data_IF_822235680700
#
_entry.id   IF_822235680700
#
_cell.length_a   1.000
_cell.length_b   1.000
_cell.length_c   1.000
_cell.angle_alpha   90.00
_cell.angle_beta   90.00
_cell.angle_gamma   90.00
#
_symmetry.space_group_name_H-M   'P 1'
#
loop_
_entity.id
_entity.type
_entity.pdbx_description
1 polymer ?
#
# COMPACT_ATOMS: atom_id res chain seq x y z
N UNK A 1 -129.95 50.41 86.07
CA UNK A 1 -128.85 48.91 86.32
C UNK A 1 -128.55 48.24 84.91
N UNK A 2 -128.84 48.68 83.93
CA UNK A 2 -128.63 48.42 82.23
C UNK A 2 -127.72 48.82 81.59
N UNK A 3 -128.20 50.29 82.02
CA UNK A 3 -126.92 50.97 81.01
C UNK A 3 -125.10 50.92 81.25
N UNK A 4 -124.76 50.86 82.83
CA UNK A 4 -123.64 50.04 83.80
C UNK A 4 -123.27 49.22 83.47
N UNK A 5 -124.02 48.16 83.19
CA UNK A 5 -123.91 46.83 82.06
C UNK A 5 -123.00 46.95 81.42
N UNK A 6 -123.66 47.65 80.10
CA UNK A 6 -123.42 47.36 78.65
C UNK A 6 -122.25 48.53 78.55
N UNK A 7 -121.76 49.09 79.50
CA UNK A 7 -120.88 50.25 79.29
C UNK A 7 -119.64 49.42 79.36
N UNK A 8 -119.59 48.47 81.19
CA UNK A 8 -118.56 48.20 81.08
C UNK A 8 -118.27 46.69 80.20
N UNK A 9 -119.24 46.27 79.82
CA UNK A 9 -119.07 45.11 78.92
C UNK A 9 -118.82 45.67 77.13
N UNK A 10 -118.81 47.16 77.17
CA UNK A 10 -118.23 47.43 75.77
C UNK A 10 -116.74 47.99 76.38
N UNK A 11 -116.44 48.37 77.49
CA UNK A 11 -115.07 48.32 77.74
C UNK A 11 -114.16 47.17 78.00
N UNK A 12 -115.16 46.05 78.40
CA UNK A 12 -113.97 45.14 78.62
C UNK A 12 -113.88 44.39 77.17
N UNK A 13 -114.84 44.51 76.14
CA UNK A 13 -114.52 44.12 74.65
C UNK A 13 -113.09 45.07 74.16
N UNK A 14 -113.35 46.02 73.96
CA UNK A 14 -112.04 46.79 73.53
C UNK A 14 -110.83 46.72 74.38
N UNK A 15 -110.87 46.41 75.53
CA UNK A 15 -109.83 45.94 76.17
C UNK A 15 -109.00 44.15 75.67
N UNK A 16 -110.06 43.57 76.00
CA UNK A 16 -109.91 42.11 75.00
C UNK A 16 -109.48 42.40 73.83
N UNK A 17 -109.85 43.45 73.06
CA UNK A 17 -108.88 43.88 71.61
C UNK A 17 -107.97 44.34 71.34
N UNK A 18 -108.15 45.34 72.48
CA UNK A 18 -106.79 46.12 72.19
C UNK A 18 -105.43 45.08 73.01
N UNK A 19 -105.58 44.23 73.64
CA UNK A 19 -105.06 42.87 74.40
C UNK A 19 -104.71 42.07 72.88
N UNK A 20 -105.66 41.60 72.21
CA UNK A 20 -105.50 40.16 71.60
C UNK A 20 -104.64 41.07 70.13
N UNK A 21 -104.90 42.60 69.99
CA UNK A 21 -104.48 43.27 68.90
C UNK A 21 -102.77 43.45 69.26
N UNK A 22 -102.36 43.50 70.54
CA UNK A 22 -100.98 43.94 70.53
C UNK A 22 -100.51 42.55 70.95
N UNK A 23 -101.39 41.56 71.36
CA UNK A 23 -100.52 40.43 71.49
C UNK A 23 -100.14 39.78 69.88
N UNK A 24 -101.12 39.52 68.93
CA UNK A 24 -101.04 39.82 67.51
C UNK A 24 -99.25 40.46 66.97
N UNK A 25 -99.38 41.91 67.40
CA UNK A 25 -97.73 42.79 66.79
C UNK A 25 -96.52 41.91 67.64
N UNK A 26 -96.63 41.43 68.72
CA UNK A 26 -96.63 40.88 69.41
C UNK A 26 -95.55 39.63 69.34
N UNK A 27 -96.56 38.78 68.40
CA UNK A 27 -95.99 37.36 68.07
C UNK A 27 -95.24 37.72 66.79
N UNK A 28 -95.63 38.55 65.32
CA UNK A 28 -94.94 38.99 64.43
C UNK A 28 -93.63 39.52 64.53
N UNK A 29 -93.40 40.67 65.43
CA UNK A 29 -92.17 40.81 66.12
C UNK A 29 -91.23 40.46 66.42
N UNK A 30 -91.59 39.47 67.43
CA UNK A 30 -90.78 37.69 67.65
C UNK A 30 -90.44 37.07 66.18
N UNK A 31 -91.73 36.54 65.35
CA UNK A 31 -90.70 35.99 64.10
C UNK A 31 -90.38 36.36 63.60
N UNK A 32 -90.17 38.27 63.32
CA UNK A 32 -89.71 39.02 62.71
C UNK A 32 -88.11 38.97 63.05
N UNK A 33 -88.06 38.91 64.43
CA UNK A 33 -86.39 38.77 65.44
C UNK A 33 -85.88 37.63 65.11
N UNK A 34 -86.47 36.30 65.11
CA UNK A 34 -86.17 35.31 64.92
C UNK A 34 -85.35 35.50 62.73
N UNK A 35 -86.48 35.75 62.46
CA UNK A 35 -85.51 35.47 61.06
C UNK A 35 -84.66 36.50 60.55
N UNK A 36 -84.65 37.56 61.23
CA UNK A 36 -83.52 38.51 61.39
C UNK A 36 -82.30 37.97 61.96
N UNK A 37 -82.76 37.32 62.61
CA UNK A 37 -81.25 36.35 63.43
C UNK A 37 -80.73 35.10 62.35
N UNK A 38 -81.60 34.68 62.10
CA UNK A 38 -81.12 33.58 61.09
C UNK A 38 -80.74 34.33 59.90
N UNK A 39 -81.33 35.31 59.65
CA UNK A 39 -80.65 35.84 58.15
C UNK A 39 -78.90 36.31 58.71
N UNK A 40 -79.20 36.77 59.59
CA UNK A 40 -77.91 37.80 60.53
C UNK A 40 -77.18 36.13 60.24
N UNK A 41 -76.95 35.01 60.72
CA UNK A 41 -76.58 33.61 60.77
C UNK A 41 -75.72 33.48 59.62
N UNK A 42 -76.74 33.41 58.78
CA UNK A 42 -76.59 32.72 57.08
C UNK A 42 -75.55 34.25 56.64
N UNK A 43 -75.82 35.09 56.91
CA UNK A 43 -74.64 36.62 56.08
C UNK A 43 -73.33 36.17 56.97
N UNK A 44 -73.29 35.90 58.30
CA UNK A 44 -71.80 35.85 59.00
C UNK A 44 -71.20 34.60 58.25
N UNK A 45 -72.32 33.67 58.01
CA UNK A 45 -71.37 32.19 57.10
C UNK A 45 -71.21 32.46 55.68
N UNK A 46 -72.24 32.94 55.09
CA UNK A 46 -71.63 33.55 53.93
C UNK A 46 -70.25 34.14 53.58
N UNK A 47 -70.09 34.71 54.53
CA UNK A 47 -69.15 35.76 54.59
C UNK A 47 -67.81 35.43 55.09
N UNK A 48 -67.77 34.38 55.84
CA UNK A 48 -66.66 33.17 56.02
C UNK A 48 -66.47 32.57 54.96
N UNK A 49 -67.20 31.90 54.29
CA UNK A 49 -66.82 30.92 52.73
C UNK A 49 -66.66 31.86 51.71
N UNK A 50 -66.75 33.13 51.84
CA UNK A 50 -66.15 34.42 50.52
C UNK A 50 -64.97 34.56 51.16
N UNK A 51 -64.51 34.63 52.04
CA UNK A 51 -63.11 35.04 52.95
C UNK A 51 -62.00 33.36 52.71
N UNK A 52 -62.71 32.33 52.89
CA UNK A 52 -62.06 31.52 52.46
C UNK A 52 -61.81 31.03 51.31
N UNK A 53 -62.85 31.60 50.12
CA UNK A 53 -62.91 31.26 48.84
C UNK A 53 -61.47 32.45 48.36
N UNK A 54 -61.74 33.13 48.53
CA UNK A 54 -60.60 34.69 48.89
C UNK A 54 -59.51 34.31 48.68
N UNK A 55 -58.97 32.93 50.27
CA UNK A 55 -57.61 32.80 50.27
C UNK A 55 -57.04 31.71 49.26
N UNK A 56 -58.17 30.90 48.61
CA UNK A 56 -58.08 29.47 47.99
C UNK A 56 -57.58 30.16 46.83
N UNK A 57 -58.23 31.14 46.00
CA UNK A 57 -57.97 31.60 44.91
C UNK A 57 -56.54 32.87 44.89
N UNK A 58 -56.40 33.38 46.14
CA UNK A 58 -54.98 33.82 45.92
C UNK A 58 -54.12 32.55 45.92
N UNK A 59 -53.82 31.76 46.76
CA UNK A 59 -53.20 30.54 46.81
C UNK A 59 -52.92 30.08 45.73
N UNK A 60 -54.11 29.88 44.51
CA UNK A 60 -53.90 28.93 42.99
C UNK A 60 -53.54 30.80 42.41
N UNK A 61 -53.47 31.64 42.70
CA UNK A 61 -52.59 32.29 41.73
C UNK A 61 -51.27 32.60 41.97
N UNK A 62 -50.72 32.35 42.92
CA UNK A 62 -49.06 31.93 43.41
C UNK A 62 -48.74 30.97 42.98
N UNK A 63 -49.54 30.13 42.93
CA UNK A 63 -49.02 28.33 42.20
C UNK A 63 -48.91 28.78 40.57
N UNK A 64 -49.81 29.22 40.02
CA UNK A 64 -49.75 29.55 39.01
C UNK A 64 -48.81 30.35 38.05
N UNK A 65 -48.58 31.57 38.80
CA UNK A 65 -47.33 32.13 39.03
C UNK A 65 -45.76 31.42 38.87
N UNK A 66 -45.50 30.47 39.50
CA UNK A 66 -44.63 29.80 40.10
C UNK A 66 -44.79 28.47 38.67
N UNK A 67 -45.48 27.94 38.32
CA UNK A 67 -46.08 27.37 37.17
C UNK A 67 -44.77 28.03 36.08
N UNK A 68 -45.83 29.15 35.76
CA UNK A 68 -45.38 30.00 34.74
C UNK A 68 -43.99 30.18 34.28
N UNK A 69 -43.59 30.80 35.67
CA UNK A 69 -41.59 30.69 35.65
C UNK A 69 -41.44 29.77 35.25
N UNK A 70 -41.64 28.48 35.86
CA UNK A 70 -40.77 27.28 35.59
C UNK A 70 -41.05 26.94 33.96
N UNK A 71 -42.25 27.14 33.48
CA UNK A 71 -42.05 26.33 31.89
C UNK A 71 -41.07 27.89 31.15
N UNK A 72 -41.30 28.77 31.35
CA UNK A 72 -40.62 29.92 30.72
C UNK A 72 -38.56 29.13 30.80
N UNK A 73 -38.02 28.50 31.98
CA UNK A 73 -37.02 28.52 32.48
C UNK A 73 -36.82 27.12 31.81
N UNK A 74 -37.95 25.72 31.02
CA UNK A 74 -37.58 24.83 30.60
C UNK A 74 -38.14 25.33 29.07
N UNK A 75 -38.31 25.98 28.53
CA UNK A 75 -38.27 26.07 27.25
C UNK A 75 -37.37 26.80 27.10
N UNK A 76 -36.47 28.00 27.70
CA UNK A 76 -34.88 28.58 27.75
C UNK A 76 -34.14 27.22 27.23
N UNK A 77 -34.10 26.44 28.17
CA UNK A 77 -33.40 24.72 28.33
C UNK A 77 -33.47 24.11 27.03
N UNK A 78 -34.52 23.69 26.60
CA UNK A 78 -35.42 23.46 25.51
C UNK A 78 -34.24 24.14 24.51
N UNK A 79 -34.43 25.19 24.29
CA UNK A 79 -33.88 26.02 23.01
C UNK A 79 -32.31 25.74 23.12
N UNK A 80 -31.55 26.12 24.25
CA UNK A 80 -30.13 25.79 24.12
C UNK A 80 -30.19 24.49 23.83
N UNK A 81 -30.48 23.34 24.39
CA UNK A 81 -30.53 21.92 24.09
C UNK A 81 -30.63 21.63 22.57
N UNK A 82 -31.66 22.41 22.05
CA UNK A 82 -31.54 22.31 20.40
C UNK A 82 -30.81 22.54 19.45
N UNK A 83 -30.12 23.96 20.32
CA UNK A 83 -29.13 24.55 19.70
C UNK A 83 -27.86 23.81 19.66
N UNK A 84 -27.31 22.99 20.57
CA UNK A 84 -26.47 22.23 21.20
C UNK A 84 -26.21 21.24 20.24
N UNK A 85 -27.59 20.67 20.15
CA UNK A 85 -27.80 19.46 18.77
C UNK A 85 -27.47 19.44 17.59
N UNK A 86 -28.06 20.81 16.94
CA UNK A 86 -27.67 21.39 15.92
C UNK A 86 -26.16 21.42 15.64
N UNK A 87 -25.51 21.98 16.71
CA UNK A 87 -24.11 22.35 16.19
C UNK A 87 -23.25 20.96 16.31
N UNK A 88 -23.93 19.87 17.20
CA UNK A 88 -23.29 18.60 16.93
C UNK A 88 -23.79 18.11 15.79
N UNK A 89 -25.04 18.49 14.69
CA UNK A 89 -24.98 17.80 13.43
C UNK A 89 -24.26 18.05 12.57
N UNK A 90 -23.82 19.57 12.74
CA UNK A 90 -22.72 19.96 11.92
C UNK A 90 -21.64 19.53 12.17
N UNK A 91 -20.91 18.93 12.91
CA UNK A 91 -19.66 18.27 13.57
C UNK A 91 -19.55 16.94 12.90
N UNK A 92 -20.72 16.42 13.28
CA UNK A 92 -20.86 15.20 12.76
C UNK A 92 -20.66 14.91 10.86
N UNK A 93 -21.31 15.60 10.18
CA UNK A 93 -21.01 16.17 8.83
C UNK A 93 -19.74 16.36 7.96
N UNK A 94 -19.17 17.45 9.30
CA UNK A 94 -17.90 17.86 8.85
C UNK A 94 -16.57 16.51 9.31
N UNK A 95 -16.84 15.60 10.31
CA UNK A 95 -15.97 14.48 10.34
C UNK A 95 -16.42 13.17 9.28
N UNK A 96 -17.41 13.38 8.59
CA UNK A 96 -17.72 12.28 7.78
C UNK A 96 -17.22 12.44 6.35
N UNK A 97 -16.86 14.05 6.23
CA UNK A 97 -16.31 14.19 5.09
C UNK A 97 -14.54 14.11 5.14
N UNK A 98 -14.43 14.34 6.37
CA UNK A 98 -12.86 13.90 6.81
C UNK A 98 -12.36 12.61 6.32
N UNK A 99 -13.56 11.51 7.28
CA UNK A 99 -13.30 10.35 6.80
C UNK A 99 -13.64 9.99 5.48
N UNK A 100 -13.79 10.17 4.74
CA UNK A 100 -13.69 9.73 3.20
C UNK A 100 -12.49 10.54 2.36
N UNK A 101 -12.27 11.52 2.72
CA UNK A 101 -10.82 11.91 2.61
C UNK A 101 -9.63 10.69 2.91
N UNK A 102 -9.77 10.72 4.29
CA UNK A 102 -8.84 9.99 4.83
C UNK A 102 -8.92 8.81 3.84
N UNK A 103 -10.19 8.16 3.58
CA UNK A 103 -9.89 6.51 3.15
C UNK A 103 -9.64 6.65 1.42
N UNK A 104 -9.99 8.22 0.98
CA UNK A 104 -9.67 7.78 -0.54
C UNK A 104 -8.04 7.69 -0.27
N UNK A 105 -7.64 8.50 0.45
CA UNK A 105 -6.15 8.78 0.53
C UNK A 105 -5.27 7.57 0.84
N UNK A 106 -5.83 6.73 1.97
CA UNK A 106 -5.51 5.12 2.08
C UNK A 106 -5.55 4.27 0.79
N UNK A 107 -6.58 4.50 -0.03
CA UNK A 107 -6.74 3.72 -1.04
C UNK A 107 -5.60 4.28 -2.26
N UNK A 108 -5.22 5.46 -2.37
CA UNK A 108 -4.38 5.38 -3.31
C UNK A 108 -2.66 5.15 -2.71
N UNK A 109 -2.50 5.58 -1.72
CA UNK A 109 -1.05 4.78 -0.75
C UNK A 109 -0.38 3.71 -1.15
N UNK A 110 -2.26 2.34 -1.04
CA UNK A 110 -1.81 0.74 -0.94
C UNK A 110 -1.90 0.61 -2.68
N UNK A 111 -2.09 1.43 -3.57
CA UNK A 111 -1.93 0.96 -4.53
C UNK A 111 -0.70 1.99 -5.02
N UNK A 112 0.07 2.19 -4.99
CA UNK A 112 1.41 2.97 -5.00
C UNK A 112 2.24 2.21 -4.67
N UNK A 113 1.63 1.43 -3.25
CA UNK A 113 2.73 0.43 -2.73
C UNK A 113 2.80 -0.93 -3.23
N UNK A 114 2.08 -1.11 -3.88
CA UNK A 114 1.38 -2.27 -5.29
C UNK A 114 2.51 -2.50 -5.67
N UNK A 115 2.59 -1.13 -6.77
CA UNK A 115 3.59 -0.86 -7.74
C UNK A 115 4.87 -0.81 -7.54
N UNK A 116 5.13 -0.04 -6.20
CA UNK A 116 6.33 -0.78 -5.77
C UNK A 116 6.97 -1.79 -5.19
N UNK A 117 6.11 -2.72 -4.62
CA UNK A 117 6.32 -3.62 -4.61
C UNK A 117 6.93 -4.68 -5.99
N UNK A 118 5.74 -4.38 -6.77
CA UNK A 118 5.90 -4.98 -8.15
C UNK A 118 7.58 -4.64 -8.89
N UNK A 119 7.84 -2.89 -9.18
CA UNK A 119 9.03 -2.97 -9.55
C UNK A 119 10.29 -3.22 -8.91
N UNK A 120 10.42 -3.69 -7.29
CA UNK A 120 11.33 -4.35 -6.68
C UNK A 120 11.09 -5.41 -6.78
N UNK A 121 10.80 -6.31 -7.74
CA UNK A 121 10.30 -7.77 -7.82
C UNK A 121 11.02 -8.14 -8.95
N UNK A 122 10.60 -7.05 -10.14
CA UNK A 122 11.36 -6.69 -11.30
C UNK A 122 12.73 -6.80 -11.22
N UNK A 123 13.01 -5.52 -10.33
CA UNK A 123 14.85 -5.07 -9.98
C UNK A 123 15.80 -6.16 -9.14
N UNK A 124 14.73 -7.11 -8.54
CA UNK A 124 15.61 -8.37 -7.66
C UNK A 124 15.78 -9.53 -8.98
N UNK A 125 14.60 -9.67 -9.71
CA UNK A 125 15.12 -10.52 -11.02
C UNK A 125 16.33 -9.92 -11.29
N UNK A 126 16.19 -8.56 -12.15
CA UNK A 126 17.30 -8.38 -13.04
C UNK A 126 18.33 -8.45 -12.45
N UNK A 127 18.84 -8.24 -11.05
CA UNK A 127 19.98 -8.20 -10.23
C UNK A 127 20.24 -10.27 -9.89
N UNK A 128 19.51 -10.99 -10.12
CA UNK A 128 20.01 -12.24 -9.79
C UNK A 128 20.69 -12.72 -11.46
N UNK A 129 20.34 -11.99 -12.48
CA UNK A 129 20.00 -12.32 -13.83
C UNK A 129 21.97 -11.44 -13.88
N UNK A 130 22.15 -10.14 -13.70
CA UNK A 130 23.36 -10.07 -13.89
C UNK A 130 24.39 -10.23 -12.97
N UNK A 131 24.04 -10.91 -12.06
CA UNK A 131 24.88 -11.77 -10.57
C UNK A 131 25.56 -12.94 -11.55
N UNK A 132 24.65 -13.62 -12.43
CA UNK A 132 24.74 -14.78 -12.87
C UNK A 132 25.73 -14.30 -14.40
N UNK A 133 25.50 -13.55 -14.61
CA UNK A 133 26.83 -12.94 -16.08
C UNK A 133 27.39 -12.62 -15.57
N UNK A 134 27.78 -11.83 -14.39
CA UNK A 134 29.19 -11.48 -13.92
C UNK A 134 29.80 -12.53 -13.62
N UNK A 135 29.27 -13.78 -13.01
CA UNK A 135 29.95 -15.07 -12.27
C UNK A 135 30.49 -15.74 -13.65
N UNK A 136 29.45 -16.04 -14.90
CA UNK A 136 30.04 -16.30 -16.15
C UNK A 136 31.38 -15.81 -16.54
N UNK A 137 31.38 -14.18 -16.79
CA UNK A 137 32.31 -13.87 -17.33
C UNK A 137 33.71 -13.84 -16.30
N UNK A 138 33.74 -13.49 -14.62
CA UNK A 138 34.53 -14.07 -13.95
C UNK A 138 35.35 -15.01 -13.87
N UNK A 139 34.50 -16.11 -14.29
CA UNK A 139 34.74 -17.45 -13.69
C UNK A 139 35.69 -18.24 -15.16
N UNK A 140 36.18 -17.00 -15.51
CA UNK A 140 36.99 -17.62 -17.21
C UNK A 140 36.03 -18.32 -18.52
N UNK A 141 34.87 -18.67 -18.45
CA UNK A 141 34.74 -19.40 -19.84
C UNK A 141 34.10 -18.12 -21.02
N UNK A 142 34.39 -16.89 -20.82
CA UNK A 142 34.45 -16.04 -21.14
C UNK A 142 36.01 -15.94 -22.01
N UNK A 143 36.68 -17.00 -23.31
CA UNK A 143 37.97 -16.37 -23.78
C UNK A 143 38.43 -15.06 -23.63
N UNK A 144 39.47 -15.26 -22.84
CA UNK A 144 40.87 -14.06 -22.80
C UNK A 144 42.27 -15.09 -23.29
N UNK A 145 41.95 -15.57 -24.29
CA UNK A 145 43.33 -15.95 -24.96
C UNK A 145 44.00 -15.51 -25.28
N UNK A 146 45.11 -15.01 -24.90
CA UNK A 146 46.06 -14.04 -24.72
C UNK A 146 47.03 -14.41 -26.15
N UNK A 147 47.44 -13.26 -27.12
CA UNK A 147 48.50 -13.33 -28.09
C UNK A 147 49.58 -13.75 -27.21
N UNK A 148 50.44 -14.32 -27.80
CA UNK A 148 52.16 -14.41 -27.39
C UNK A 148 53.16 -13.97 -27.49
N UNK A 149 53.86 -13.34 -26.91
CA UNK A 149 55.27 -12.92 -27.41
C UNK A 149 56.38 -14.23 -28.30
N UNK A 150 57.16 -13.65 -29.38
CA UNK A 150 57.89 -14.95 -29.74
C UNK A 150 58.71 -15.72 -28.91
N UNK A 151 59.15 -14.77 -27.90
CA UNK A 151 59.91 -15.73 -27.14
C UNK A 151 59.46 -16.61 -26.23
N UNK A 152 57.84 -16.24 -25.24
CA UNK A 152 56.77 -16.87 -25.09
C UNK A 152 55.99 -18.09 -25.80
N UNK A 153 56.43 -17.93 -27.13
CA UNK A 153 55.96 -19.17 -27.95
C UNK A 153 57.18 -20.03 -28.06
N UNK A 154 58.61 -19.59 -28.23
CA UNK A 154 59.60 -20.35 -27.94
C UNK A 154 59.36 -21.17 -26.89
N UNK A 155 59.13 -20.89 -25.47
CA UNK A 155 59.17 -21.13 -24.41
C UNK A 155 57.68 -22.28 -24.82
N UNK A 156 56.41 -22.24 -25.02
CA UNK A 156 56.15 -22.87 -25.15
C UNK A 156 55.99 -24.00 -25.81
N UNK A 157 56.44 -24.17 -27.03
CA UNK A 157 56.80 -24.90 -28.25
C UNK A 157 57.69 -25.79 -27.29
N UNK A 158 58.82 -25.49 -26.82
CA UNK A 158 60.19 -26.01 -26.09
C UNK A 158 59.44 -27.20 -24.67
N UNK A 159 58.13 -26.42 -24.27
CA UNK A 159 57.63 -27.44 -23.40
C UNK A 159 56.73 -28.38 -24.04
N UNK A 160 55.84 -28.72 -25.00
CA UNK A 160 55.17 -28.77 -25.50
C UNK A 160 55.87 -30.19 -26.11
N UNK A 161 55.15 -31.66 -25.98
CA UNK A 161 55.82 -32.85 -26.49
C UNK A 161 55.05 -33.53 -27.30
N UNK A 162 54.45 -32.46 -28.03
CA UNK A 162 53.54 -32.91 -29.30
C UNK A 162 54.21 -34.04 -30.31
N UNK A 163 55.46 -33.55 -30.75
CA UNK A 163 56.35 -33.55 -31.87
C UNK A 163 56.87 -34.80 -31.75
N UNK A 164 57.12 -34.98 -29.95
CA UNK A 164 57.94 -36.49 -30.09
C UNK A 164 56.83 -38.25 -30.20
N UNK A 165 55.25 -37.48 -30.54
CA UNK A 165 54.48 -39.00 -31.24
C UNK A 165 54.97 -39.29 -32.02
N UNK A 166 54.82 -40.23 -32.61
CA UNK A 166 54.92 -41.38 -33.67
C UNK A 166 53.50 -41.14 -34.81
N UNK A 167 54.27 -40.62 -36.13
CA UNK A 167 53.09 -40.19 -37.10
C UNK A 167 52.77 -41.74 -37.33
N UNK A 168 51.23 -41.66 -37.21
CA UNK A 168 50.25 -43.13 -38.21
C UNK A 168 49.72 -42.84 -38.64
N UNK A 169 49.41 -42.83 -40.13
CA UNK A 169 48.51 -42.66 -41.11
C UNK A 169 46.90 -43.44 -40.71
N UNK A 170 46.95 -43.85 -40.02
CA UNK A 170 45.81 -44.71 -39.59
C UNK A 170 44.83 -44.04 -37.98
N UNK A 171 45.63 -43.74 -37.20
CA UNK A 171 45.22 -43.28 -35.81
C UNK A 171 46.00 -41.66 -35.39
N UNK A 172 47.19 -41.25 -36.05
CA UNK A 172 47.52 -40.10 -35.50
C UNK A 172 48.13 -39.26 -36.97
N UNK A 173 47.71 -38.45 -37.02
CA UNK A 173 48.00 -37.72 -38.35
C UNK A 173 48.29 -36.26 -38.57
N UNK A 174 48.68 -35.27 -39.32
CA UNK A 174 48.90 -33.53 -39.09
C UNK A 174 47.72 -33.28 -38.44
N UNK A 175 46.35 -33.52 -38.36
CA UNK A 175 45.21 -33.11 -37.61
C UNK A 175 45.27 -33.11 -35.87
N UNK A 176 45.88 -34.21 -35.70
CA UNK A 176 45.99 -35.05 -34.15
C UNK A 176 46.98 -34.04 -33.79
N UNK A 177 47.91 -34.16 -34.29
CA UNK A 177 49.22 -32.81 -33.87
C UNK A 177 49.12 -31.69 -33.97
N UNK A 178 48.00 -31.15 -34.85
CA UNK A 178 47.86 -29.77 -34.31
C UNK A 178 46.81 -29.60 -33.35
N UNK A 179 45.89 -30.66 -33.70
CA UNK A 179 45.23 -30.60 -32.48
C UNK A 179 45.88 -30.48 -30.66
N UNK A 180 47.07 -31.39 -30.53
CA UNK A 180 47.27 -31.50 -29.64
C UNK A 180 47.36 -30.10 -29.38
N UNK A 181 48.76 -29.58 -29.63
CA UNK A 181 49.54 -28.07 -29.85
C UNK A 181 48.48 -27.46 -29.14
N UNK A 182 47.93 -27.44 -29.60
CA UNK A 182 46.46 -26.08 -29.45
C UNK A 182 45.43 -26.13 -28.27
N UNK A 183 45.33 -27.74 -27.98
CA UNK A 183 44.86 -27.86 -26.95
C UNK A 183 45.46 -27.44 -25.63
N UNK A 184 47.09 -28.11 -25.87
CA UNK A 184 47.93 -27.40 -24.66
C UNK A 184 48.17 -25.85 -24.36
N UNK A 185 48.62 -25.02 -25.35
CA UNK A 185 48.19 -23.67 -25.59
C UNK A 185 46.76 -23.40 -25.07
N UNK A 186 45.61 -23.48 -25.38
CA UNK A 186 44.44 -22.96 -24.83
C UNK A 186 44.59 -23.50 -22.81
N UNK A 187 45.06 -24.64 -22.27
CA UNK A 187 45.33 -24.62 -21.07
C UNK A 187 46.19 -23.75 -20.68
N UNK A 188 47.15 -23.69 -21.12
CA UNK A 188 47.63 -22.09 -20.67
C UNK A 188 47.67 -20.63 -21.04
N UNK A 189 46.08 -20.73 -21.68
CA UNK A 189 45.71 -19.21 -22.16
C UNK A 189 46.43 -18.68 -23.99
N UNK A 190 47.07 -19.63 -24.29
CA UNK A 190 47.71 -18.65 -25.36
C UNK A 190 46.59 -19.20 -26.34
N UNK A 191 46.94 -17.82 -27.57
CA UNK A 191 45.67 -18.01 -28.63
C UNK A 191 46.44 -18.86 -29.43
N UNK A 192 46.39 -19.71 -30.63
CA UNK A 192 46.58 -20.32 -31.22
C UNK A 192 45.76 -20.81 -32.26
N UNK A 193 45.78 -20.37 -33.47
CA UNK A 193 44.95 -20.60 -34.87
C UNK A 193 45.61 -22.16 -35.20
N UNK A 194 44.08 -22.48 -35.85
CA UNK A 194 44.62 -23.74 -36.68
C UNK A 194 44.65 -23.22 -38.21
N UNK A 195 45.63 -24.23 -38.68
CA UNK A 195 45.94 -23.35 -40.38
C UNK A 195 45.88 -24.73 -41.55
N UNK A 196 44.90 -25.08 -42.39
CA UNK A 196 44.58 -26.01 -43.32
C UNK A 196 44.92 -25.72 -44.51
N UNK A 197 46.25 -26.41 -45.20
CA UNK A 197 47.14 -26.17 -46.33
C UNK A 197 45.95 -27.11 -46.82
N UNK A 198 46.86 -26.79 -48.39
CA UNK A 198 46.19 -27.48 -49.81
C UNK A 198 47.07 -27.39 -50.55
N UNK A 199 47.75 -28.99 -51.22
CA UNK A 199 49.18 -29.04 -51.74
C UNK A 199 48.88 -30.02 -52.92
N UNK A 200 48.16 -29.41 -54.45
CA UNK A 200 48.01 -30.38 -55.36
C UNK A 200 46.53 -31.30 -55.27
N UNK A 201 45.22 -31.18 -54.37
CA UNK A 201 44.88 -32.21 -53.99
C UNK A 201 44.75 -32.80 -52.56
N UNK A 202 45.99 -32.61 -52.12
CA UNK A 202 46.58 -33.41 -50.84
C UNK A 202 46.11 -32.27 -50.01
N UNK A 203 45.38 -32.44 -48.38
CA UNK A 203 45.69 -31.70 -47.45
C UNK A 203 46.71 -32.28 -46.05
N UNK A 204 47.07 -31.01 -45.72
CA UNK A 204 47.74 -30.75 -44.75
C UNK A 204 47.47 -29.78 -43.45
N UNK A 205 47.67 -29.87 -42.41
CA UNK A 205 46.99 -29.11 -40.94
C UNK A 205 48.53 -28.62 -40.22
N UNK A 206 48.52 -27.06 -40.34
CA UNK A 206 49.44 -26.62 -39.40
C UNK A 206 48.98 -25.66 -38.15
N UNK A 207 50.09 -25.07 -37.30
CA UNK A 207 49.15 -24.04 -36.42
C UNK A 207 49.82 -22.69 -36.93
N UNK A 208 48.99 -21.71 -36.14
CA UNK A 208 49.71 -20.82 -35.86
C UNK A 208 49.59 -19.34 -34.88
N UNK A 209 50.62 -18.73 -34.27
CA UNK A 209 50.64 -18.59 -33.23
C UNK A 209 50.60 -16.59 -33.31
N UNK A 210 49.66 -15.45 -33.23
CA UNK A 210 49.97 -14.21 -33.72
C UNK A 210 50.76 -13.55 -32.58
N UNK A 211 51.74 -13.35 -32.62
CA UNK A 211 52.62 -13.06 -32.02
C UNK A 211 52.74 -11.69 -31.56
N UNK A 212 52.62 -11.08 -30.57
CA UNK A 212 52.12 -9.61 -30.20
C UNK A 212 53.69 -8.39 -30.76
N UNK A 213 54.76 -9.07 -31.09
CA UNK A 213 55.91 -8.20 -31.25
C UNK A 213 56.52 -8.93 -32.78
N UNK A 214 56.23 -10.07 -33.59
CA UNK A 214 56.62 -10.54 -34.43
C UNK A 214 55.65 -11.01 -35.44
N UNK A 215 54.22 -11.02 -35.55
CA UNK A 215 53.54 -11.24 -35.87
C UNK A 215 52.95 -12.82 -36.22
N UNK A 216 52.10 -13.01 -37.16
CA UNK A 216 51.97 -14.29 -37.18
C UNK A 216 53.25 -15.34 -37.43
N UNK A 217 53.46 -16.06 -36.65
CA UNK A 217 54.12 -17.28 -36.83
C UNK A 217 53.23 -18.42 -36.93
N UNK A 218 53.82 -19.38 -38.02
CA UNK A 218 53.33 -20.46 -38.85
C UNK A 218 54.11 -21.96 -38.18
N UNK A 219 53.64 -22.98 -37.53
CA UNK A 219 54.57 -24.00 -36.95
C UNK A 219 54.15 -25.34 -37.61
N UNK A 220 55.32 -26.11 -38.06
CA UNK A 220 55.05 -27.04 -38.43
C UNK A 220 55.24 -28.17 -36.94
N UNK A 221 53.52 -28.73 -36.52
CA UNK A 221 53.67 -29.71 -34.97
C UNK A 221 54.44 -31.07 -35.13
N UNK A 222 54.44 -31.33 -36.22
CA UNK A 222 54.68 -32.34 -36.24
C UNK A 222 56.88 -32.56 -35.58
N UNK A 223 57.32 -31.07 -35.86
CA UNK A 223 58.68 -31.13 -36.21
C UNK A 223 58.91 -30.14 -35.14
N UNK A 224 58.08 -29.35 -34.42
CA UNK A 224 58.28 -28.10 -33.85
C UNK A 224 59.12 -27.05 -34.73
N UNK A 225 58.63 -26.26 -35.72
CA UNK A 225 59.42 -25.95 -36.79
C UNK A 225 58.71 -25.09 -37.53
N UNK A 226 59.55 -24.01 -37.69
CA UNK A 226 58.74 -22.81 -38.40
C UNK A 226 58.54 -22.85 -39.48
N UNK A 227 57.48 -22.29 -39.81
CA UNK A 227 57.18 -22.37 -41.59
C UNK A 227 56.76 -20.81 -41.94
N UNK A 228 57.97 -20.16 -42.84
CA UNK A 228 57.59 -19.35 -43.85
C UNK A 228 56.52 -19.82 -45.14
N UNK A 229 55.41 -19.30 -44.64
CA UNK A 229 54.46 -20.11 -45.42
C UNK A 229 54.00 -19.63 -46.82
N UNK A 230 54.82 -19.46 -47.73
CA UNK A 230 54.55 -19.15 -48.94
C UNK A 230 53.32 -20.01 -49.89
N UNK A 231 52.59 -18.89 -50.74
CA UNK A 231 51.74 -20.04 -52.04
C UNK A 231 52.69 -20.03 -53.09
N UNK A 232 52.84 -21.23 -53.80
CA UNK A 232 53.70 -21.51 -55.09
C UNK A 232 55.00 -22.09 -54.46
N UNK A 233 55.18 -22.12 -53.73
CA UNK A 233 56.23 -22.59 -52.67
C UNK A 233 56.00 -23.92 -52.19
N UNK A 234 57.60 -24.66 -52.59
CA UNK A 234 57.39 -26.15 -51.76
C UNK A 234 57.19 -26.28 -50.71
N UNK A 235 56.14 -26.81 -49.77
CA UNK A 235 56.32 -27.17 -48.47
C UNK A 235 57.31 -27.80 -47.81
N UNK A 236 57.88 -28.68 -47.86
CA UNK A 236 58.71 -29.13 -47.01
C UNK A 236 59.71 -28.52 -47.42
N UNK A 237 60.62 -28.46 -48.93
CA UNK A 237 61.60 -27.55 -49.26
C UNK A 237 62.14 -26.59 -49.14
N UNK A 238 61.24 -25.78 -49.44
CA UNK A 238 60.67 -24.12 -49.16
C UNK A 238 60.32 -23.42 -48.35
N UNK A 239 59.27 -24.20 -47.33
CA UNK A 239 58.39 -23.49 -46.32
C UNK A 239 59.02 -23.66 -45.00
N UNK A 240 59.57 -24.86 -44.84
CA UNK A 240 59.80 -25.45 -43.41
C UNK A 240 61.23 -24.93 -42.88
N UNK A 241 61.37 -24.51 -42.06
CA UNK A 241 62.95 -24.14 -41.67
C UNK A 241 63.39 -24.73 -40.36
N UNK A 242 64.62 -25.52 -40.23
CA UNK A 242 65.08 -25.34 -41.56
C UNK A 242 64.90 -25.99 -42.54
N UNK A 243 65.44 -25.28 -44.31
CA UNK A 243 65.10 -26.69 -45.13
C UNK A 243 65.90 -27.91 -45.46
N UNK A 244 65.71 -28.77 -44.17
CA UNK A 244 66.25 -30.12 -44.63
C UNK A 244 64.68 -31.18 -44.49
N UNK A 245 64.08 -31.23 -45.34
CA UNK A 245 62.79 -32.01 -45.63
C UNK A 245 63.25 -33.59 -45.64
N UNK A 246 62.19 -33.85 -45.10
CA UNK A 246 62.23 -35.13 -45.86
C UNK A 246 61.64 -35.68 -46.80
N UNK A 247 62.61 -36.93 -47.76
CA UNK A 247 62.24 -37.02 -49.02
C UNK A 247 60.74 -37.13 -49.87
N UNK A 248 60.01 -36.33 -50.34
CA UNK A 248 58.64 -36.50 -50.75
C UNK A 248 58.47 -36.72 -52.10
N UNK A 249 58.00 -37.66 -52.51
CA UNK A 249 57.57 -38.44 -53.60
C UNK A 249 56.48 -37.72 -54.69
N UNK A 250 55.74 -36.99 -53.74
CA UNK A 250 54.50 -36.25 -54.23
C UNK A 250 55.14 -34.52 -54.93
N UNK A 251 54.19 -34.49 -55.26
CA UNK A 251 53.93 -32.52 -55.48
C UNK A 251 53.38 -31.64 -53.98
N UNK A 252 54.51 -31.31 -53.28
CA UNK A 252 53.67 -30.44 -52.21
C UNK A 252 53.95 -28.98 -52.52
N UNK A 253 53.70 -28.01 -53.42
CA UNK A 253 53.09 -27.04 -53.24
C UNK A 253 52.17 -26.55 -52.77
N UNK A 254 52.34 -25.20 -52.32
CA UNK A 254 51.27 -24.88 -51.89
C UNK A 254 50.29 -24.48 -52.67
N UNK A 255 48.98 -24.47 -52.71
CA UNK A 255 47.85 -23.71 -53.76
C UNK A 255 47.31 -22.89 -52.56
N UNK A 256 46.93 -22.93 -51.88
CA UNK A 256 46.10 -22.54 -50.72
C UNK A 256 46.25 -22.79 -49.03
N UNK A 257 45.97 -21.88 -48.18
CA UNK A 257 46.08 -21.91 -46.95
C UNK A 257 44.56 -21.36 -46.58
N UNK A 258 44.32 -21.53 -44.88
CA UNK A 258 43.29 -20.40 -44.40
C UNK A 258 43.79 -21.46 -42.85
N UNK A 259 43.78 -20.14 -42.41
CA UNK A 259 43.94 -19.84 -41.07
C UNK A 259 42.34 -19.48 -40.10
N UNK A 260 42.49 -20.41 -39.50
CA UNK A 260 41.55 -20.33 -38.59
C UNK A 260 41.17 -20.14 -36.50
N UNK A 261 41.08 -18.97 -36.34
CA UNK A 261 41.43 -18.83 -34.81
C UNK A 261 40.10 -19.32 -34.13
#
# INVERSE_FOLDING_TARGET
MVKKIVLFSFIAICFIGAVAFTGIQITRLNNTQDTLASTQNELASTQSDILNTGNTLASTDAELSLIQSDLWNDQDKLSKTLSEMQYIYQKIDSIGSEIDKTQDTIYKANAQLDDEKNSNAALNIDLVDIQSDYNSTTSGYSYVFRDPTYEELKDFLKADTSDLNEYNTATYVCEDFSFDVRLHAMQQKIRCAYVYLIFAGIRHSIIAFNTTDKGIIYIEPQLDREVNLQVGWHYWSECVIPHNPPVTTYNDTVTQYYLIW
#
